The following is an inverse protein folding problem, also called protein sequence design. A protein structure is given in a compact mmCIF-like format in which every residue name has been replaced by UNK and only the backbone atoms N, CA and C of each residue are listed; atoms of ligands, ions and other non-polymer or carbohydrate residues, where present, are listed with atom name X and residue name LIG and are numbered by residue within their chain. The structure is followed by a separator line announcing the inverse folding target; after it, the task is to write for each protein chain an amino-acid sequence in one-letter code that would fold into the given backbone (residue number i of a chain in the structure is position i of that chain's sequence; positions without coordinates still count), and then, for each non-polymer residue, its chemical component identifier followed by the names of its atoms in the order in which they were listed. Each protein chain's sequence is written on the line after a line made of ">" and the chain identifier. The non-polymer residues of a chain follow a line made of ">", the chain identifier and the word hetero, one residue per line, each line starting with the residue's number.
data_IF_080194066015
#
_entry.id   IF_080194066015
#
_cell.length_a   1.000
_cell.length_b   1.000
_cell.length_c   1.000
_cell.angle_alpha   90.00
_cell.angle_beta   90.00
_cell.angle_gamma   90.00
#
_symmetry.space_group_name_H-M   'P 1'
#
loop_
_entity.id
_entity.type
_entity.pdbx_description
1 polymer ?
#
# COMPACT_ATOMS: atom_id res chain seq x y z
N UNK A 1 43.80 5.57 -11.67
CA UNK A 1 43.93 5.96 -10.09
C UNK A 1 43.75 7.30 -9.75
N UNK A 2 42.75 7.34 -8.34
CA UNK A 2 41.93 8.36 -7.88
C UNK A 2 40.46 8.32 -8.72
N UNK A 3 39.60 8.95 -7.67
CA UNK A 3 39.07 8.75 -6.20
C UNK A 3 37.72 9.13 -6.72
N UNK A 4 36.67 8.98 -5.42
CA UNK A 4 36.92 8.84 -4.15
C UNK A 4 35.22 8.35 -4.07
N UNK A 5 34.67 7.53 -3.02
CA UNK A 5 33.88 8.26 -1.73
C UNK A 5 32.57 8.54 -2.27
N UNK A 6 31.69 7.67 -2.14
CA UNK A 6 30.52 7.86 -1.32
C UNK A 6 29.49 6.85 -1.14
N UNK A 7 29.55 5.91 0.11
CA UNK A 7 28.97 7.20 1.08
C UNK A 7 28.03 6.90 1.96
N UNK A 8 27.56 5.91 2.02
CA UNK A 8 26.49 5.12 3.26
C UNK A 8 25.49 5.83 2.92
N UNK A 9 24.34 5.09 2.50
CA UNK A 9 22.94 5.17 3.11
C UNK A 9 22.26 3.79 3.71
N UNK A 10 23.13 3.45 4.80
CA UNK A 10 22.39 2.99 5.89
C UNK A 10 21.99 3.68 6.99
N UNK A 11 20.87 4.65 6.65
CA UNK A 11 20.22 5.08 7.24
C UNK A 11 18.73 4.17 7.52
N UNK A 12 18.80 4.14 8.90
CA UNK A 12 17.73 3.17 9.12
C UNK A 12 16.60 3.58 9.51
N UNK A 13 15.69 4.02 8.07
CA UNK A 13 14.13 4.02 7.80
C UNK A 13 13.87 2.89 8.83
N UNK A 14 13.06 3.23 10.36
CA UNK A 14 12.45 2.78 11.08
C UNK A 14 10.90 2.04 9.90
N UNK A 15 10.48 2.93 9.32
CA UNK A 15 9.63 2.62 8.16
C UNK A 15 9.28 1.17 8.12
N UNK A 16 8.69 0.40 8.06
CA UNK A 16 8.35 -0.96 8.16
C UNK A 16 7.97 -0.72 6.21
N UNK A 17 8.94 -1.19 5.59
CA UNK A 17 8.48 -1.81 4.15
C UNK A 17 6.83 -2.20 4.18
N UNK A 18 6.38 -1.56 3.21
CA UNK A 18 4.88 -1.21 3.21
C UNK A 18 4.50 -2.23 1.86
N UNK A 19 4.01 -2.48 1.49
CA UNK A 19 3.40 -3.56 0.23
C UNK A 19 1.81 -3.84 -0.09
N UNK A 20 1.15 -3.09 -1.37
CA UNK A 20 0.22 -3.09 -1.42
C UNK A 20 -0.73 -4.09 -1.98
N UNK A 21 -1.95 -4.71 -1.25
CA UNK A 21 -1.93 -6.20 -1.20
C UNK A 21 -3.58 -6.00 -2.13
N UNK A 22 -4.14 -4.67 -1.50
CA UNK A 22 -5.52 -4.79 -2.83
C UNK A 22 -5.15 -3.29 -2.99
N UNK A 23 -6.29 -2.63 -4.26
CA UNK A 23 -6.65 -1.52 -5.18
C UNK A 23 -7.99 -1.77 -4.88
N UNK A 24 -8.76 -0.84 -4.23
CA UNK A 24 -10.04 -0.35 -4.08
C UNK A 24 -10.91 0.97 -4.59
N UNK A 25 -11.64 1.33 -5.47
CA UNK A 25 -12.28 2.27 -5.78
C UNK A 25 -13.19 2.49 -4.93
N UNK A 26 -12.42 4.13 -4.46
CA UNK A 26 -13.22 4.66 -3.13
C UNK A 26 -12.82 4.19 -1.71
N UNK A 27 -12.77 5.08 -1.04
CA UNK A 27 -12.61 4.90 0.47
C UNK A 27 -13.51 3.57 0.98
N UNK A 28 -14.62 3.95 0.87
CA UNK A 28 -15.80 2.75 1.79
C UNK A 28 -15.30 1.56 1.74
N UNK A 29 -15.02 0.91 0.28
CA UNK A 29 -14.78 -0.54 0.13
C UNK A 29 -13.14 -0.43 0.46
N UNK A 30 -11.80 0.31 0.44
CA UNK A 30 -11.14 0.38 0.80
C UNK A 30 -11.23 -0.29 2.45
N UNK A 31 -11.74 0.46 3.07
CA UNK A 31 -12.29 0.61 4.97
C UNK A 31 -12.88 -0.87 5.04
N UNK A 32 -13.59 -1.41 4.24
CA UNK A 32 -13.91 -2.98 4.09
C UNK A 32 -13.03 -3.79 4.31
N UNK A 33 -11.89 -3.92 3.08
CA UNK A 33 -10.88 -4.68 3.20
C UNK A 33 -9.69 -4.23 4.63
N UNK A 34 -9.88 -2.40 4.81
CA UNK A 34 -8.31 -2.50 6.11
C UNK A 34 -9.55 -3.02 7.19
N UNK A 35 -10.66 -2.95 7.24
CA UNK A 35 -10.85 -3.46 8.88
C UNK A 35 -10.94 -5.42 8.62
N UNK A 36 -11.34 -6.12 8.14
CA UNK A 36 -11.09 -7.61 7.33
C UNK A 36 -9.71 -7.73 8.07
N UNK A 37 -8.39 -6.55 7.54
CA UNK A 37 -7.11 -7.11 7.85
C UNK A 37 -6.90 -6.97 9.51
N UNK A 38 -7.57 -5.89 10.16
CA UNK A 38 -6.82 -5.23 11.45
C UNK A 38 -8.05 -6.15 12.16
N UNK A 39 -8.92 -6.71 11.89
CA UNK A 39 -9.94 -7.76 12.72
C UNK A 39 -8.59 -9.58 12.51
N UNK A 40 -7.96 -9.71 12.18
CA UNK A 40 -6.95 -10.36 11.86
C UNK A 40 -5.61 -10.26 12.20
N UNK A 41 -5.98 -9.09 13.08
CA UNK A 41 -4.72 -8.68 13.57
C UNK A 41 -3.09 -8.23 12.72
N UNK A 42 -4.06 -7.85 11.28
CA UNK A 42 -2.79 -7.48 10.02
C UNK A 42 -3.21 -5.83 10.00
N UNK A 43 -1.91 -5.17 10.52
CA UNK A 43 -1.93 -3.57 10.38
C UNK A 43 -1.60 -3.31 8.92
N UNK A 44 -3.06 -2.59 8.95
CA UNK A 44 -2.97 -1.89 7.48
C UNK A 44 -3.46 -0.29 7.20
N UNK A 45 -3.15 0.12 6.31
CA UNK A 45 -3.08 1.47 6.08
C UNK A 45 -3.84 2.06 4.43
N UNK A 46 -4.81 3.17 4.46
CA UNK A 46 -4.70 3.06 3.11
C UNK A 46 -4.15 4.33 3.24
N UNK A 47 -3.69 4.09 1.28
CA UNK A 47 -2.88 5.46 0.48
C UNK A 47 -3.92 5.86 -0.43
N UNK A 48 -4.54 6.86 -0.32
CA UNK A 48 -5.56 7.78 -1.65
C UNK A 48 -4.54 8.32 -2.45
N UNK A 49 -4.66 7.47 -3.93
CA UNK A 49 -3.82 8.54 -4.54
C UNK A 49 -4.52 9.23 -4.96
N UNK A 50 -4.58 10.57 -4.39
CA UNK A 50 -5.07 12.02 -5.49
C UNK A 50 -4.21 12.48 -6.54
N UNK A 51 -5.10 11.43 -7.40
CA UNK A 51 -4.75 11.78 -9.05
C UNK A 51 -3.98 13.10 -9.32
N UNK A 52 -2.77 13.18 -9.71
CA UNK A 52 -2.44 14.13 -10.25
C UNK A 52 -3.34 14.19 -11.85
N UNK A 53 -2.56 15.37 -12.38
CA UNK A 53 -3.66 15.65 -13.70
C UNK A 53 -3.69 14.74 -15.14
N UNK A 54 -3.68 13.35 -15.22
CA UNK A 54 -3.82 12.83 -16.36
C UNK A 54 -4.94 12.59 -16.84
N UNK A 55 -5.40 13.32 -17.64
CA UNK A 55 -6.07 12.61 -18.49
C UNK A 55 -6.67 10.94 -19.29
N UNK A 56 -7.97 11.23 -18.68
CA UNK A 56 -8.84 9.90 -18.52
C UNK A 56 -10.06 9.65 -17.51
N UNK A 57 -10.81 10.06 -17.52
CA UNK A 57 -12.21 9.80 -16.72
C UNK A 57 -12.82 8.48 -18.06
N UNK A 58 -12.30 7.27 -17.68
CA UNK A 58 -12.65 6.17 -18.01
C UNK A 58 -12.02 4.81 -16.73
N UNK A 59 -12.45 4.32 -15.73
CA UNK A 59 -13.54 3.82 -15.87
C UNK A 59 -14.09 3.68 -13.95
N UNK A 60 -15.12 4.88 -13.74
CA UNK A 60 -15.87 4.83 -12.18
C UNK A 60 -15.01 5.44 -11.30
N UNK A 61 -13.58 6.42 -11.60
CA UNK A 61 -13.34 7.66 -11.40
C UNK A 61 -13.00 8.14 -9.81
N UNK A 62 -13.38 7.61 -8.67
CA UNK A 62 -13.84 7.43 -7.47
C UNK A 62 -12.21 7.67 -6.51
N UNK A 63 -11.52 7.53 -7.10
CA UNK A 63 -9.92 7.87 -6.46
C UNK A 63 -9.40 6.76 -6.30
N UNK A 64 -8.40 6.21 -6.22
CA UNK A 64 -7.89 4.60 -6.12
C UNK A 64 -7.26 4.87 -5.05
N UNK A 65 -7.25 3.86 -4.18
CA UNK A 65 -6.99 3.54 -2.91
C UNK A 65 -6.47 2.60 -2.51
N UNK A 66 -5.11 2.39 -2.32
CA UNK A 66 -4.28 1.37 -2.18
C UNK A 66 -4.81 0.90 -0.85
N UNK A 67 -4.86 -0.39 -0.17
CA UNK A 67 -4.34 -0.83 0.42
C UNK A 67 -3.01 -1.33 0.75
N UNK A 68 -2.24 -0.96 1.71
CA UNK A 68 -1.43 -1.71 2.12
C UNK A 68 -0.83 -1.75 4.00
N UNK A 69 -0.46 -3.02 3.57
CA UNK A 69 0.33 -3.81 5.32
C UNK A 69 1.88 -4.10 4.96
N UNK A 70 2.66 -3.93 6.28
CA UNK A 70 4.21 -4.77 6.60
C UNK A 70 4.18 -5.70 5.29
N UNK A 71 5.26 -5.73 4.88
CA UNK A 71 5.64 -6.39 3.73
C UNK A 71 5.61 -7.86 4.42
N UNK A 72 5.97 -8.34 5.79
CA UNK A 72 5.93 -9.33 6.39
C UNK A 72 4.84 -9.97 6.53
N UNK A 73 3.86 -9.34 6.62
CA UNK A 73 2.06 -9.37 6.27
C UNK A 73 1.52 -9.59 4.93
N UNK A 74 2.10 -9.69 3.69
CA UNK A 74 1.47 -9.28 2.70
C UNK A 74 0.71 -10.81 2.61
N UNK A 75 1.77 -11.61 2.56
CA UNK A 75 1.63 -13.11 2.42
C UNK A 75 0.15 -13.72 2.82
N UNK A 76 -0.36 -13.26 4.04
CA UNK A 76 -1.04 -13.48 4.52
C UNK A 76 -2.35 -12.63 4.39
N UNK A 77 -2.17 -11.65 4.30
CA UNK A 77 -3.49 -10.64 3.40
C UNK A 77 -3.70 -10.92 2.38
N UNK A 78 -3.10 -11.40 1.53
CA UNK A 78 -3.70 -11.49 -0.16
C UNK A 78 -4.66 -13.12 -0.27
N UNK A 79 -3.75 -14.11 1.47
CA UNK A 79 -5.01 -15.40 1.15
C UNK A 79 -6.01 -14.71 2.31
N UNK A 80 -6.27 -13.79 2.74
CA UNK A 80 -7.63 -13.78 3.85
C UNK A 80 -8.27 -12.53 2.55
N UNK A 81 -7.94 -11.90 1.63
CA UNK A 81 -8.31 -11.09 0.43
C UNK A 81 -9.33 -12.08 -0.29
N UNK A 82 -8.56 -13.42 -0.50
CA UNK A 82 -9.06 -14.13 -2.21
C UNK A 82 -10.12 -14.81 -1.44
N UNK A 83 -10.43 -15.04 0.01
CA UNK A 83 -11.67 -16.16 0.35
C UNK A 83 -13.05 -14.94 0.39
N UNK A 84 -13.50 -14.60 -1.14
CA UNK A 84 -14.79 -14.32 -1.01
C UNK A 84 -15.18 -14.54 -2.01
#
# INVERSE_FOLDING_TARGET
>A
MQKTRDGKQNERSRHPDLTTVHIAQGLPEAHVIQAKLEYAGIPALLRYESAGPVIGITVDGLGEVHVQVPTRYAKEAWMLIKEQ
#
